data_IF_131551389110
#
_entry.id   IF_131551389110
#
_cell.length_a   1.000
_cell.length_b   1.000
_cell.length_c   1.000
_cell.angle_alpha   90.00
_cell.angle_beta   90.00
_cell.angle_gamma   90.00
#
_symmetry.space_group_name_H-M   'P 1'
#
loop_
_entity.id
_entity.type
_entity.pdbx_description
1 polymer ?
#
# COMPACT_ATOMS: atom_id res chain seq x y z
N UNK A 1 17.06 -5.76 -20.84
CA UNK A 1 16.09 -4.79 -20.60
C UNK A 1 15.07 -4.86 -19.19
N UNK A 2 15.47 -4.11 -18.22
CA UNK A 2 14.18 -4.11 -17.15
C UNK A 2 12.63 -4.17 -17.52
N UNK A 3 12.10 -5.25 -17.28
CA UNK A 3 10.62 -5.68 -17.70
C UNK A 3 10.10 -4.05 -16.91
N UNK A 4 8.89 -3.43 -17.13
CA UNK A 4 8.47 -2.38 -16.95
C UNK A 4 6.75 -2.88 -17.23
N UNK A 5 6.14 -2.72 -15.72
CA UNK A 5 4.60 -3.11 -15.41
C UNK A 5 4.02 -1.90 -15.86
N UNK A 6 3.65 -1.84 -16.96
CA UNK A 6 2.06 -1.18 -17.14
C UNK A 6 0.89 -1.73 -16.85
N UNK A 7 0.27 -0.44 -15.84
CA UNK A 7 -1.13 -0.51 -15.51
C UNK A 7 -2.02 0.26 -16.19
N UNK A 8 -3.41 -0.04 -16.73
CA UNK A 8 -4.26 0.73 -17.29
C UNK A 8 -6.03 0.50 -16.07
N UNK A 9 -5.87 1.59 -15.56
CA UNK A 9 -6.91 1.66 -14.64
C UNK A 9 -7.96 3.36 -15.01
N UNK A 10 -9.88 2.63 -15.03
CA UNK A 10 -10.23 4.29 -14.92
C UNK A 10 -11.50 3.66 -13.84
N UNK A 11 -12.05 4.52 -12.80
CA UNK A 11 -13.05 5.10 -12.50
C UNK A 11 -12.60 5.24 -11.18
N UNK A 12 -13.58 4.88 -10.42
CA UNK A 12 -14.10 5.41 -8.76
C UNK A 12 -12.11 5.13 -8.35
N UNK A 13 -11.63 5.56 -7.03
CA UNK A 13 -10.66 5.26 -6.53
C UNK A 13 -10.20 3.86 -6.05
N UNK A 14 -11.19 3.95 -5.44
CA UNK A 14 -11.57 2.33 -4.81
C UNK A 14 -11.16 1.43 -6.12
N UNK A 15 -11.73 1.90 -7.37
CA UNK A 15 -11.92 0.14 -8.37
C UNK A 15 -10.97 0.64 -8.91
N UNK A 16 -10.27 1.50 -8.67
CA UNK A 16 -8.52 1.77 -9.93
C UNK A 16 -7.88 1.10 -8.70
N UNK A 17 -7.79 1.38 -7.40
CA UNK A 17 -6.83 0.84 -6.03
C UNK A 17 -7.28 -0.88 -6.82
N UNK A 18 -7.80 -1.47 -6.78
CA UNK A 18 -8.45 -2.97 -6.92
C UNK A 18 -7.72 -3.05 -8.12
N UNK A 19 -7.68 -2.81 -9.30
CA UNK A 19 -7.10 -3.49 -10.31
C UNK A 19 -5.51 -3.11 -10.18
N UNK A 20 -4.96 -1.85 -9.88
CA UNK A 20 -3.79 -1.74 -9.23
C UNK A 20 -3.24 -3.12 -8.90
N UNK A 21 -3.57 -2.98 -7.15
CA UNK A 21 -3.70 -4.07 -6.42
C UNK A 21 -3.21 -5.72 -6.75
N UNK A 22 -4.55 -6.11 -7.87
CA UNK A 22 -4.65 -7.51 -8.25
C UNK A 22 -3.06 -7.05 -9.48
N UNK A 23 -2.63 -6.27 -10.09
CA UNK A 23 -1.82 -6.29 -11.02
C UNK A 23 -0.37 -5.87 -10.54
N UNK A 24 -0.29 -5.62 -9.33
CA UNK A 24 0.74 -5.12 -9.08
C UNK A 24 1.05 -6.05 -7.74
N UNK A 25 0.29 -7.38 -7.20
CA UNK A 25 0.31 -7.61 -5.79
C UNK A 25 2.03 -8.51 -5.84
N UNK A 26 2.62 -8.72 -6.62
CA UNK A 26 3.67 -9.33 -6.54
C UNK A 26 4.55 -8.69 -6.01
N UNK A 27 5.00 -7.77 -6.61
CA UNK A 27 5.86 -6.17 -6.00
C UNK A 27 5.56 -5.44 -4.84
N UNK A 28 4.22 -5.56 -5.03
CA UNK A 28 3.39 -4.97 -3.38
C UNK A 28 4.41 -5.73 -2.19
N UNK A 29 4.33 -6.58 -2.21
CA UNK A 29 4.55 -7.91 -1.02
C UNK A 29 6.10 -7.94 -1.33
N UNK A 30 6.49 -7.90 -2.04
CA UNK A 30 7.92 -7.62 -2.79
C UNK A 30 8.99 -6.04 -1.69
N UNK A 31 7.95 -5.17 -1.90
CA UNK A 31 8.21 -4.20 -1.05
C UNK A 31 7.90 -4.01 0.38
N UNK A 32 7.01 -5.04 0.64
CA UNK A 32 6.56 -4.76 2.10
C UNK A 32 7.88 -5.31 3.52
N UNK A 33 7.81 -6.65 2.59
CA UNK A 33 8.99 -7.42 3.29
C UNK A 33 10.80 -6.45 2.82
N UNK A 34 10.60 -5.64 2.14
CA UNK A 34 11.57 -5.18 1.78
C UNK A 34 11.53 -3.99 3.11
N UNK A 35 11.01 -2.72 3.43
CA UNK A 35 10.30 -2.28 4.13
C UNK A 35 10.22 -3.00 5.35
N UNK A 36 9.91 -4.10 5.98
CA UNK A 36 9.75 -4.77 6.94
C UNK A 36 11.56 -4.31 7.48
N UNK A 37 12.66 -5.00 6.21
CA UNK A 37 14.00 -5.81 7.14
C UNK A 37 14.26 -4.07 7.19
N UNK A 38 13.92 -3.26 6.38
CA UNK A 38 14.49 -1.63 6.37
C UNK A 38 14.38 -1.24 8.10
N UNK A 39 12.69 -1.05 8.76
CA UNK A 39 12.69 -0.96 9.66
C UNK A 39 13.28 -1.76 11.00
N UNK A 40 13.62 -3.33 10.97
CA UNK A 40 14.27 -4.13 11.68
C UNK A 40 15.70 -3.74 11.81
N UNK A 41 16.18 -4.08 10.77
CA UNK A 41 17.65 -3.57 10.55
C UNK A 41 18.50 -2.16 10.59
N UNK A 42 18.14 -1.23 9.91
CA UNK A 42 17.99 -0.31 10.24
C UNK A 42 17.66 0.64 11.53
N UNK A 43 16.53 1.01 11.88
CA UNK A 43 15.82 1.68 12.81
C UNK A 43 15.55 1.31 14.03
N UNK A 44 15.47 -0.73 14.53
CA UNK A 44 15.63 -1.24 15.31
C UNK A 44 14.04 -1.46 15.47
N UNK A 45 12.58 -1.12 15.04
CA UNK A 45 11.63 -0.98 15.01
C UNK A 45 10.75 -2.38 14.61
N UNK A 46 10.08 -2.96 15.25
CA UNK A 46 8.98 -4.69 14.83
C UNK A 46 8.60 -3.54 14.13
N UNK A 47 7.96 -4.62 12.87
CA UNK A 47 7.09 -4.09 11.92
C UNK A 47 5.38 -4.00 12.75
N UNK A 48 5.32 -4.35 13.85
CA UNK A 48 3.60 -4.49 14.66
C UNK A 48 3.84 -2.62 15.06
N UNK A 49 4.83 -2.48 15.89
CA UNK A 49 5.35 -0.56 15.81
C UNK A 49 5.49 -0.04 15.04
N UNK A 50 5.80 -0.38 13.54
CA UNK A 50 6.19 0.59 12.39
C UNK A 50 3.71 0.69 11.93
N UNK A 51 2.95 -0.26 11.81
CA UNK A 51 1.72 -0.63 11.73
C UNK A 51 1.26 0.54 12.37
N UNK A 52 1.58 0.64 13.87
CA UNK A 52 0.75 1.41 14.95
C UNK A 52 1.05 2.35 14.87
N UNK A 53 2.40 2.82 14.12
CA UNK A 53 2.04 4.18 13.91
C UNK A 53 1.94 4.41 12.72
N UNK A 54 2.22 4.06 11.76
CA UNK A 54 1.30 4.73 10.32
C UNK A 54 -0.36 4.42 10.26
N UNK A 55 -0.90 3.81 10.97
CA UNK A 55 -2.38 3.78 10.75
C UNK A 55 -3.22 5.25 11.83
N UNK A 56 -1.64 5.72 12.57
CA UNK A 56 -2.13 7.75 13.13
C UNK A 56 -2.32 8.05 11.84
N UNK A 57 -1.89 8.07 11.14
CA UNK A 57 -1.79 8.81 9.41
C UNK A 57 -2.97 8.51 8.76
N UNK A 58 -3.82 8.21 8.76
CA UNK A 58 -5.20 7.48 8.02
C UNK A 58 -5.94 8.59 7.80
N UNK A 59 -6.50 8.84 9.32
CA UNK A 59 -7.33 10.67 9.45
C UNK A 59 -7.13 11.58 8.50
N UNK A 60 -5.67 11.92 8.92
CA UNK A 60 -4.59 12.85 8.24
C UNK A 60 -4.82 13.15 7.11
N UNK A 61 -4.75 11.71 5.95
CA UNK A 61 -4.63 12.22 4.70
C UNK A 61 -6.28 11.99 4.58
N UNK A 62 -7.12 11.30 4.40
CA UNK A 62 -8.18 11.52 4.79
C UNK A 62 -9.04 13.07 4.38
N UNK A 63 -8.50 13.54 5.47
CA UNK A 63 -8.86 15.04 5.48
C UNK A 63 -7.95 16.00 4.59
N UNK A 64 -6.97 15.56 4.02
CA UNK A 64 -6.21 16.38 2.71
C UNK A 64 -6.93 15.48 1.28
N UNK A 65 -7.40 14.28 1.28
CA UNK A 65 -8.05 13.05 0.24
C UNK A 65 -8.51 12.11 0.54
N UNK A 66 -9.83 12.04 0.68
CA UNK A 66 -10.61 11.26 0.73
C UNK A 66 -10.44 9.91 -0.49
N UNK A 67 -10.11 10.63 -1.47
CA UNK A 67 -9.97 9.68 -2.74
C UNK A 67 -8.34 8.74 -2.87
N UNK A 68 -7.70 9.19 -1.90
CA UNK A 68 -6.47 8.76 -1.59
C UNK A 68 -6.56 7.30 -0.91
N UNK A 69 -7.57 7.59 0.57
CA UNK A 69 -7.58 6.29 1.40
C UNK A 69 -8.67 5.39 0.36
N UNK A 70 -9.85 5.89 0.01
CA UNK A 70 -9.99 4.63 -0.85
C UNK A 70 -9.36 4.28 -1.95
N UNK A 71 -8.52 4.74 -2.68
CA UNK A 71 -7.43 4.13 -3.75
C UNK A 71 -6.79 3.03 -2.45
N UNK A 72 -6.24 3.68 -1.82
CA UNK A 72 -5.31 2.50 -0.68
C UNK A 72 -6.10 1.42 -0.25
N UNK A 73 -7.13 1.64 0.00
CA UNK A 73 -8.66 0.55 0.45
C UNK A 73 -8.35 -0.25 -0.84
N UNK A 74 -8.80 0.07 -1.74
CA UNK A 74 -8.67 -0.47 -3.06
C UNK A 74 -7.30 -1.46 -3.11
N UNK A 75 -6.22 -1.04 -2.92
CA UNK A 75 -4.79 -1.45 -3.33
C UNK A 75 -4.85 -2.80 -2.27
N UNK A 76 -5.06 -2.59 -1.17
CA UNK A 76 -5.53 -3.30 -0.18
C UNK A 76 -6.36 -4.70 -0.32
N UNK A 77 -7.59 -4.75 -1.17
CA UNK A 77 -8.38 -5.72 -1.43
C UNK A 77 -7.74 -6.13 -2.75
N UNK A 78 -7.05 -5.66 -3.43
CA UNK A 78 -6.58 -6.39 -4.83
C UNK A 78 -5.31 -6.82 -4.72
N UNK A 79 -4.70 -6.63 -3.61
CA UNK A 79 -3.72 -7.37 -3.75
C UNK A 79 -3.56 -8.24 -2.39
N UNK A 80 -4.73 -8.73 -1.38
CA UNK A 80 -4.66 -8.98 -0.02
C UNK A 80 -3.97 -8.66 0.51
N UNK A 81 -3.62 -7.72 0.79
CA UNK A 81 -2.56 -6.67 2.07
C UNK A 81 -3.40 -6.37 2.83
N UNK A 82 -3.41 -6.68 4.22
CA UNK A 82 -4.27 -6.00 4.78
C UNK A 82 -4.29 -4.57 4.89
N UNK A 83 -5.16 -3.08 5.06
CA UNK A 83 -5.19 -2.08 5.00
C UNK A 83 -4.65 -1.86 6.56
N UNK A 84 -3.67 -1.92 7.29
CA UNK A 84 -3.22 -1.63 8.75
C UNK A 84 -2.27 -0.83 8.81
#
# INVERSE_FOLDING_TARGET
MEKVLEIAAEGKPFHVGQVYGRAAKGLILKNIELYRAVFLHRCGVSWEKVLEKVSEGVEEISSYSVDAVEFMKGISEGSGVPFN
#
